data_IF_930827442518
#
_entry.id   IF_930827442518
#
_cell.length_a   1.000
_cell.length_b   1.000
_cell.length_c   1.000
_cell.angle_alpha   90.00
_cell.angle_beta   90.00
_cell.angle_gamma   90.00
#
_symmetry.space_group_name_H-M   'P 1'
#
loop_
_entity.id
_entity.type
_entity.pdbx_description
1 polymer ?
#
# COMPACT_ATOMS: atom_id res chain seq x y z
N UNK A 1 -39.44 53.69 63.23
CA UNK A 1 -39.05 54.26 61.63
C UNK A 1 -39.22 53.24 60.53
N UNK A 2 -40.04 52.93 59.52
CA UNK A 2 -40.07 53.39 58.09
C UNK A 2 -39.26 52.65 57.41
N UNK A 3 -39.31 51.90 56.68
CA UNK A 3 -40.17 51.66 55.25
C UNK A 3 -39.36 51.81 54.07
N UNK A 4 -38.96 51.39 52.88
CA UNK A 4 -39.42 50.43 52.07
C UNK A 4 -38.81 50.04 50.74
N UNK A 5 -38.55 48.78 50.29
CA UNK A 5 -38.13 47.94 48.89
C UNK A 5 -37.11 48.19 48.41
N UNK A 6 -36.37 47.25 47.46
CA UNK A 6 -37.00 46.50 46.34
C UNK A 6 -35.95 44.87 46.47
N UNK A 7 -37.22 44.70 45.18
CA UNK A 7 -36.90 42.72 45.34
C UNK A 7 -36.05 42.72 43.90
N UNK A 8 -35.37 41.32 44.07
CA UNK A 8 -35.34 40.23 42.57
C UNK A 8 -33.88 40.00 42.37
N UNK A 9 -33.54 38.73 41.89
CA UNK A 9 -34.13 37.50 42.56
C UNK A 9 -32.89 36.26 42.60
N UNK A 10 -33.21 35.27 43.11
CA UNK A 10 -32.70 33.85 43.38
C UNK A 10 -32.05 32.78 42.18
N UNK A 11 -30.78 32.89 42.31
CA UNK A 11 -30.29 31.85 41.81
C UNK A 11 -29.56 30.61 42.52
N UNK A 12 -30.08 29.25 42.16
CA UNK A 12 -30.32 28.46 42.99
C UNK A 12 -28.66 27.88 43.16
N UNK A 13 -27.54 26.90 43.94
CA UNK A 13 -27.12 26.37 43.67
C UNK A 13 -27.00 24.85 43.29
N UNK A 14 -26.18 24.53 42.26
CA UNK A 14 -25.58 23.60 41.61
C UNK A 14 -24.32 23.23 42.62
N UNK A 15 -24.57 21.68 42.94
CA UNK A 15 -23.79 20.56 43.61
C UNK A 15 -22.88 20.23 42.37
N UNK A 16 -21.80 20.31 42.94
CA UNK A 16 -20.75 19.21 42.38
C UNK A 16 -21.05 17.77 42.35
N UNK A 17 -20.82 17.35 40.92
CA UNK A 17 -21.38 15.68 41.08
C UNK A 17 -20.53 15.67 39.25
N UNK A 18 -18.92 15.67 39.34
CA UNK A 18 -18.48 15.03 38.23
C UNK A 18 -17.32 13.63 38.87
N UNK A 19 -17.82 12.48 37.54
CA UNK A 19 -16.62 11.68 37.56
C UNK A 19 -16.65 10.87 38.01
N UNK A 20 -17.37 9.66 36.77
CA UNK A 20 -17.57 8.21 36.87
C UNK A 20 -17.85 7.68 35.44
N UNK A 21 -17.15 8.51 34.15
CA UNK A 21 -18.04 7.72 33.12
C UNK A 21 -16.42 8.11 32.13
N UNK A 22 -14.98 7.29 32.30
CA UNK A 22 -14.22 8.27 31.92
C UNK A 22 -12.99 6.60 31.42
N UNK A 23 -13.64 4.97 31.57
CA UNK A 23 -12.70 4.46 31.42
C UNK A 23 -13.33 2.77 31.01
N UNK A 24 -14.27 2.93 30.06
CA UNK A 24 -14.39 2.09 29.46
C UNK A 24 -13.83 2.17 27.77
N UNK A 25 -14.01 3.20 27.21
CA UNK A 25 -13.14 3.58 26.21
C UNK A 25 -12.11 3.54 25.89
N UNK A 26 -11.26 2.94 26.76
CA UNK A 26 -9.43 3.14 25.99
C UNK A 26 -9.93 1.73 25.85
N UNK A 27 -10.04 0.64 26.38
CA UNK A 27 -9.76 -0.72 26.39
C UNK A 27 -10.48 -1.46 25.38
N UNK A 28 -11.85 -0.62 24.86
CA UNK A 28 -12.25 -1.38 23.38
C UNK A 28 -11.40 -1.34 22.43
N UNK A 29 -11.00 -0.23 22.20
CA UNK A 29 -10.03 0.56 21.05
C UNK A 29 -8.85 -0.45 20.73
N UNK A 30 -8.34 -1.28 21.98
CA UNK A 30 -7.08 -1.76 21.87
C UNK A 30 -7.16 -3.47 21.38
N UNK A 31 -8.69 -3.69 21.60
CA UNK A 31 -9.10 -4.95 21.18
C UNK A 31 -9.44 -5.23 20.24
N UNK A 32 -10.09 -4.50 19.27
CA UNK A 32 -10.18 -4.32 17.51
C UNK A 32 -8.92 -3.83 17.14
N UNK A 33 -7.81 -3.64 17.58
CA UNK A 33 -6.62 -3.38 16.89
C UNK A 33 -5.88 -4.44 16.55
N UNK A 34 -5.83 -5.08 17.46
CA UNK A 34 -5.20 -6.48 17.79
C UNK A 34 -6.15 -7.73 16.59
N UNK A 35 -7.29 -7.34 16.89
CA UNK A 35 -8.02 -8.51 16.20
C UNK A 35 -8.28 -8.37 14.63
N UNK A 36 -8.03 -6.71 13.78
CA UNK A 36 -7.61 -6.87 12.67
C UNK A 36 -6.36 -7.47 11.84
N UNK A 37 -5.34 -6.70 12.78
CA UNK A 37 -3.95 -7.56 12.46
C UNK A 37 -3.90 -9.02 12.27
N UNK A 38 -4.43 -9.78 13.21
CA UNK A 38 -4.73 -11.31 13.46
C UNK A 38 -5.32 -11.78 12.26
N UNK A 39 -6.81 -11.22 11.73
CA UNK A 39 -7.61 -11.09 10.83
C UNK A 39 -6.47 -11.23 9.54
N UNK A 40 -5.12 -10.19 9.48
CA UNK A 40 -4.58 -9.88 8.02
C UNK A 40 -3.96 -11.44 7.84
N UNK A 41 -3.22 -11.81 9.28
CA UNK A 41 -1.76 -12.94 9.39
C UNK A 41 -2.60 -14.33 9.00
N UNK A 42 -4.06 -14.17 9.50
CA UNK A 42 -4.93 -15.77 9.05
C UNK A 42 -4.81 -15.76 7.42
N UNK A 43 -5.73 -14.35 6.85
CA UNK A 43 -5.87 -14.63 5.28
C UNK A 43 -4.37 -15.19 4.56
N UNK A 44 -3.30 -14.83 5.16
CA UNK A 44 -1.94 -14.67 4.57
C UNK A 44 -1.53 -16.45 4.54
N UNK A 45 -1.96 -16.64 6.09
CA UNK A 45 -1.76 -18.49 6.12
C UNK A 45 -2.44 -19.03 5.04
N UNK A 46 -3.90 -18.82 5.37
CA UNK A 46 -4.83 -19.38 4.24
C UNK A 46 -4.89 -19.57 2.73
N UNK A 47 -4.11 -18.25 2.45
CA UNK A 47 -3.58 -18.70 0.65
C UNK A 47 -2.24 -19.58 0.51
N UNK A 48 -1.42 -19.39 1.28
CA UNK A 48 -0.49 -20.30 1.47
C UNK A 48 -0.68 -21.90 1.70
N UNK A 49 -1.39 -22.13 2.21
CA UNK A 49 -2.69 -23.34 2.20
C UNK A 49 -2.91 -23.58 0.72
N UNK A 50 -3.64 -22.56 0.14
CA UNK A 50 -4.29 -22.93 -1.23
C UNK A 50 -2.66 -23.14 -2.27
N UNK A 51 -2.08 -21.87 -2.04
CA UNK A 51 -1.26 -22.18 -3.17
C UNK A 51 -0.46 -23.45 -3.17
N UNK A 52 -0.01 -24.17 -1.90
CA UNK A 52 0.55 -25.21 -2.03
C UNK A 52 -0.07 -26.55 -1.94
N UNK A 53 -1.78 -26.51 -2.02
CA UNK A 53 -2.54 -27.51 -2.87
C UNK A 53 -3.04 -27.41 -4.09
N UNK A 54 -2.85 -25.88 -4.73
CA UNK A 54 -3.39 -25.98 -5.89
C UNK A 54 -2.32 -26.07 -6.92
N UNK A 55 -2.56 -27.09 -8.49
CA UNK A 55 -1.80 -27.67 -9.04
C UNK A 55 -1.05 -26.11 -9.84
N UNK A 56 -1.75 -25.13 -9.91
CA UNK A 56 -1.24 -23.33 -10.33
C UNK A 56 -0.72 -22.22 -9.04
N UNK A 57 -0.62 -23.21 -7.97
CA UNK A 57 -0.34 -22.26 -7.03
C UNK A 57 0.76 -21.55 -6.91
N UNK A 58 1.71 -22.37 -7.23
CA UNK A 58 3.47 -21.70 -7.61
C UNK A 58 3.62 -20.37 -8.84
N UNK A 59 2.65 -21.12 -9.93
CA UNK A 59 2.27 -19.72 -11.12
C UNK A 59 2.12 -18.48 -10.60
N UNK A 60 1.32 -18.47 -9.50
CA UNK A 60 0.50 -17.44 -9.07
C UNK A 60 0.95 -16.61 -7.97
N UNK A 61 1.87 -17.41 -7.17
CA UNK A 61 3.06 -16.71 -6.04
C UNK A 61 3.72 -16.04 -6.88
N UNK A 62 4.52 -16.52 -7.89
CA UNK A 62 5.72 -15.78 -8.32
C UNK A 62 4.91 -14.42 -8.66
N UNK A 63 4.10 -14.02 -9.15
CA UNK A 63 3.71 -13.02 -9.51
C UNK A 63 4.28 -11.69 -9.35
N UNK A 64 4.36 -11.57 -7.60
CA UNK A 64 4.63 -10.79 -6.82
C UNK A 64 5.94 -11.27 -5.88
N UNK A 65 6.81 -10.73 -5.38
CA UNK A 65 7.62 -11.08 -4.21
C UNK A 65 7.12 -10.87 -3.25
N UNK A 66 7.57 -11.70 -1.95
CA UNK A 66 7.06 -11.42 -0.60
C UNK A 66 8.04 -10.04 -0.38
N UNK A 67 7.13 -8.83 -0.56
CA UNK A 67 7.92 -7.37 -0.27
C UNK A 67 7.05 -6.93 1.25
N UNK A 68 5.71 -7.22 1.20
CA UNK A 68 5.12 -6.40 2.66
C UNK A 68 4.20 -7.73 2.90
N UNK A 69 4.14 -7.16 4.24
CA UNK A 69 2.82 -8.00 5.21
C UNK A 69 1.84 -7.55 5.48
N UNK A 70 0.34 -7.62 5.99
CA UNK A 70 -0.73 -6.90 6.34
C UNK A 70 -0.46 -5.47 7.68
N UNK A 71 0.28 -5.95 8.07
CA UNK A 71 0.80 -5.20 8.63
C UNK A 71 1.57 -3.69 8.34
N UNK A 72 2.15 -3.98 7.53
CA UNK A 72 3.07 -3.20 6.49
C UNK A 72 1.79 -2.20 5.83
N UNK A 73 0.71 -2.54 5.65
CA UNK A 73 0.09 -1.65 4.33
C UNK A 73 -0.39 -0.19 5.43
N UNK A 74 -0.59 0.92 4.26
CA UNK A 74 -1.06 2.59 5.49
C UNK A 74 -2.25 2.07 5.95
N UNK A 75 -2.65 2.81 6.91
CA UNK A 75 -3.88 2.65 8.00
C UNK A 75 -4.34 1.15 8.30
N UNK A 76 -3.61 0.37 8.80
CA UNK A 76 -3.37 -0.90 8.47
C UNK A 76 -4.67 -1.62 9.07
N UNK A 77 -5.11 -1.08 9.89
CA UNK A 77 -6.76 -1.20 10.65
C UNK A 77 -8.03 -0.95 9.89
N UNK A 78 -7.70 -0.17 8.49
CA UNK A 78 -8.59 0.29 7.76
C UNK A 78 -9.73 -0.62 7.34
N UNK A 79 -10.57 -0.61 6.60
CA UNK A 79 -11.35 -1.56 6.14
C UNK A 79 -10.74 -1.73 4.63
N UNK A 80 -10.23 -0.88 4.59
CA UNK A 80 -9.43 -0.86 2.76
C UNK A 80 -7.84 -1.47 2.91
N UNK A 81 -7.44 -1.56 3.90
CA UNK A 81 -6.33 -2.18 4.28
C UNK A 81 -6.88 -3.65 4.70
N UNK A 82 -7.92 -4.22 5.59
CA UNK A 82 -8.43 -5.35 5.72
C UNK A 82 -8.64 -5.91 4.65
N UNK A 83 -9.49 -5.45 3.00
CA UNK A 83 -9.91 -5.98 2.36
C UNK A 83 -8.59 -6.32 1.16
N UNK A 84 -7.80 -5.43 1.37
CA UNK A 84 -6.89 -5.26 0.25
C UNK A 84 -6.18 -6.62 0.63
N UNK A 85 -5.52 -7.02 2.41
CA UNK A 85 -4.86 -8.16 2.99
C UNK A 85 -5.97 -9.69 1.95
N UNK A 86 -7.34 -9.34 2.64
CA UNK A 86 -7.97 -10.64 2.18
C UNK A 86 -8.34 -10.69 0.86
N UNK A 87 -8.42 -9.59 -0.18
CA UNK A 87 -8.81 -10.49 -1.73
C UNK A 87 -7.63 -10.49 -2.49
N UNK A 88 -6.18 -9.44 -2.15
CA UNK A 88 -5.11 -9.97 -3.37
C UNK A 88 -4.42 -10.58 -2.72
N UNK A 89 -4.16 -11.18 -1.52
CA UNK A 89 -2.91 -12.82 -1.39
C UNK A 89 -4.04 -14.00 -1.49
N UNK A 90 -4.98 -14.21 -1.86
CA UNK A 90 -5.34 -15.68 -2.49
C UNK A 90 -4.69 -15.92 -3.99
N UNK A 91 -3.93 -15.48 -4.63
CA UNK A 91 -3.12 -15.31 -5.93
C UNK A 91 -1.88 -15.35 -5.71
N UNK A 92 -1.26 -14.10 -4.96
CA UNK A 92 0.32 -14.06 -4.86
C UNK A 92 0.34 -13.33 -3.69
N UNK A 93 1.34 -12.96 -3.35
CA UNK A 93 2.23 -11.97 -2.30
C UNK A 93 1.59 -10.70 -2.69
N UNK A 94 1.21 -9.85 -0.78
CA UNK A 94 0.78 -9.15 -0.83
C UNK A 94 1.19 -7.57 -1.82
N UNK A 95 -0.04 -7.02 -2.62
CA UNK A 95 0.91 -5.91 -3.43
C UNK A 95 0.81 -5.02 -2.58
N UNK A 96 2.36 -3.91 -2.89
CA UNK A 96 2.25 -2.81 -1.92
C UNK A 96 1.49 -1.75 -2.53
N UNK A 97 0.49 -0.67 -1.72
CA UNK A 97 -0.43 0.67 -2.83
C UNK A 97 0.71 1.27 -3.21
N UNK A 98 1.65 1.20 -3.12
CA UNK A 98 2.97 2.34 -3.67
C UNK A 98 3.64 1.83 -4.38
N UNK A 99 3.06 0.46 -5.37
CA UNK A 99 3.92 0.36 -6.50
C UNK A 99 3.13 0.72 -7.76
N UNK A 100 2.20 1.45 -7.75
CA UNK A 100 1.40 1.76 -8.76
C UNK A 100 0.98 3.10 -8.19
N UNK A 101 0.00 4.43 -9.53
CA UNK A 101 -0.10 5.81 -9.58
C UNK A 101 -1.47 5.34 -8.93
N UNK A 102 -2.05 6.13 -8.40
CA UNK A 102 -4.14 6.35 -8.35
C UNK A 102 -4.14 5.66 -9.53
N UNK A 103 -4.08 6.54 -10.72
CA UNK A 103 -4.74 6.26 -12.04
C UNK A 103 -4.98 4.77 -12.02
N UNK A 104 -3.64 4.12 -12.11
CA UNK A 104 -3.17 2.49 -13.04
C UNK A 104 -3.84 1.71 -12.01
N UNK A 105 -4.30 2.36 -10.42
CA UNK A 105 -5.17 1.37 -9.49
C UNK A 105 -6.12 0.85 -10.35
N UNK A 106 -7.16 1.75 -10.36
CA UNK A 106 -8.63 1.23 -10.57
C UNK A 106 -8.65 0.23 -12.19
N UNK A 107 -7.23 0.24 -13.07
CA UNK A 107 -7.60 -0.55 -14.42
C UNK A 107 -6.71 -1.91 -13.94
N UNK A 108 -5.83 -2.05 -12.72
CA UNK A 108 -4.86 -3.02 -12.37
C UNK A 108 -6.70 -3.60 -11.53
N UNK A 109 -7.15 -3.49 -10.45
CA UNK A 109 -8.26 -3.66 -9.56
C UNK A 109 -9.61 -4.31 -10.55
N UNK A 110 -9.99 -3.68 -11.29
CA UNK A 110 -11.12 -3.95 -12.52
C UNK A 110 -10.16 -5.76 -13.32
N UNK A 111 -9.03 -5.59 -13.89
CA UNK A 111 -8.57 -6.77 -14.62
C UNK A 111 -8.26 -7.63 -13.26
N UNK A 112 -8.66 -7.08 -11.86
CA UNK A 112 -7.81 -8.73 -10.79
C UNK A 112 -9.26 -9.15 -10.78
N UNK A 113 -10.46 -8.67 -10.28
CA UNK A 113 -11.51 -8.76 -10.10
C UNK A 113 -12.25 -9.70 -11.36
N UNK A 114 -11.92 -9.26 -12.93
CA UNK A 114 -11.97 -9.89 -13.42
C UNK A 114 -11.51 -11.42 -14.03
N UNK A 115 -10.06 -11.20 -13.23
CA UNK A 115 -9.50 -12.90 -13.44
C UNK A 115 -10.37 -13.39 -12.23
N UNK A 116 -10.40 -13.01 -11.09
CA UNK A 116 -10.53 -13.58 -10.13
C UNK A 116 -12.18 -14.07 -10.12
N UNK A 117 -12.73 -13.62 -11.30
CA UNK A 117 -14.43 -14.23 -11.67
C UNK A 117 -14.46 -15.11 -12.33
N UNK A 118 -12.58 -15.91 -12.82
CA UNK A 118 -12.76 -16.88 -13.71
C UNK A 118 -13.00 -16.55 -15.49
N UNK A 119 -12.45 -15.12 -15.28
CA UNK A 119 -12.32 -14.62 -16.50
C UNK A 119 -10.98 -13.75 -17.33
N UNK A 120 -10.85 -14.21 -18.30
CA UNK A 120 -9.46 -14.05 -18.79
C UNK A 120 -9.02 -14.27 -20.28
N UNK A 121 -8.38 -14.18 -20.99
CA UNK A 121 -6.95 -14.38 -21.68
C UNK A 121 -7.40 -16.12 -22.58
N UNK A 122 -7.12 -16.36 -21.20
CA UNK A 122 -6.88 -17.99 -20.67
C UNK A 122 -8.03 -19.18 -20.50
N UNK A 123 -9.33 -18.51 -21.05
CA UNK A 123 -10.08 -19.27 -21.00
C UNK A 123 -10.59 -20.52 -19.96
N UNK A 124 -11.22 -21.71 -20.12
CA UNK A 124 -11.64 -22.66 -19.50
C UNK A 124 -10.25 -22.79 -18.02
N UNK A 125 -8.80 -22.27 -18.62
CA UNK A 125 -7.75 -22.37 -17.79
C UNK A 125 -7.80 -21.37 -16.46
N UNK A 126 -8.37 -19.95 -16.77
CA UNK A 126 -8.53 -18.85 -16.00
C UNK A 126 -9.38 -19.47 -15.23
N UNK A 127 -11.06 -20.20 -15.39
CA UNK A 127 -11.93 -20.37 -14.19
C UNK A 127 -11.13 -21.57 -12.96
N UNK A 128 -10.08 -22.63 -13.90
CA UNK A 128 -9.93 -23.81 -13.35
C UNK A 128 -8.71 -22.84 -12.30
N UNK A 129 -7.61 -21.90 -12.86
CA UNK A 129 -6.71 -21.57 -11.70
C UNK A 129 -7.28 -20.53 -10.29
N UNK A 130 -8.24 -20.19 -11.11
CA UNK A 130 -9.25 -19.41 -10.04
C UNK A 130 -10.71 -20.16 -9.06
N UNK A 131 -10.24 -21.05 -9.10
CA UNK A 131 -11.21 -22.19 -8.30
C UNK A 131 -10.79 -21.66 -7.02
N UNK A 132 -12.36 -21.59 -6.34
CA UNK A 132 -12.25 -21.44 -4.66
C UNK A 132 -11.16 -19.91 -4.44
N UNK A 133 -11.34 -18.71 -5.71
CA UNK A 133 -10.83 -17.60 -5.12
C UNK A 133 -12.87 -16.68 -5.17
N UNK A 134 -12.09 -16.22 -4.22
CA UNK A 134 -13.35 -14.75 -3.58
C UNK A 134 -13.19 -13.68 -4.67
N UNK A 135 -13.99 -13.34 -5.32
CA UNK A 135 -14.30 -11.83 -6.01
C UNK A 135 -14.68 -10.67 -4.91
N UNK A 136 -14.54 -9.23 -4.38
CA UNK A 136 -15.18 -8.59 -4.43
C UNK A 136 -16.13 -8.41 -4.85
N UNK A 137 -17.16 -7.60 -3.46
CA UNK A 137 -18.56 -7.24 -3.96
C UNK A 137 -18.42 -6.05 -4.66
N UNK A 138 -19.50 -5.22 -5.23
CA UNK A 138 -18.96 -3.70 -6.15
C UNK A 138 -18.95 -2.90 -4.99
N UNK A 139 -19.43 -2.57 -3.51
CA UNK A 139 -19.43 -1.54 -2.89
C UNK A 139 -17.84 -1.67 -2.04
N UNK A 140 -17.21 -3.50 -1.86
CA UNK A 140 -16.05 -3.39 -1.32
C UNK A 140 -14.75 -3.03 -2.71
N UNK A 141 -15.37 -3.39 -4.01
CA UNK A 141 -14.61 -2.89 -4.87
C UNK A 141 -14.28 -1.34 -5.38
N UNK A 142 -15.21 -0.44 -4.53
CA UNK A 142 -15.69 1.28 -4.47
C UNK A 142 -14.29 1.60 -3.29
N UNK A 143 -14.54 0.49 -2.04
CA UNK A 143 -13.39 0.49 -1.11
C UNK A 143 -11.79 0.60 -1.33
N UNK A 144 -11.61 -0.41 -2.03
CA UNK A 144 -10.69 -1.50 -2.12
C UNK A 144 -9.97 0.04 -3.46
N UNK A 145 -10.88 0.64 -4.14
CA UNK A 145 -9.71 1.45 -5.26
C UNK A 145 -10.15 2.77 -4.50
N UNK A 146 -10.56 3.23 -3.54
CA UNK A 146 -10.08 4.54 -2.88
C UNK A 146 -9.22 3.94 -2.03
N UNK A 147 -9.02 3.15 -1.17
CA UNK A 147 -8.16 3.09 -0.67
C UNK A 147 -6.11 3.22 -1.07
N UNK A 148 -6.66 2.31 -2.02
CA UNK A 148 -5.49 2.07 -3.29
C UNK A 148 -4.74 3.16 -3.64
N UNK A 149 -5.80 4.00 -4.16
CA UNK A 149 -5.83 5.51 -4.47
C UNK A 149 -5.33 6.57 -3.60
N UNK A 150 -6.02 6.35 -2.70
CA UNK A 150 -5.24 7.28 -1.21
C UNK A 150 -3.67 6.94 -1.04
N UNK A 151 -3.18 5.68 -1.01
CA UNK A 151 -1.93 5.00 -0.83
C UNK A 151 -1.14 4.96 -1.41
N UNK A 152 -1.30 5.22 -3.04
CA UNK A 152 -0.49 5.46 -4.30
C UNK A 152 0.87 5.88 -4.09
N UNK A 153 1.73 5.23 -5.48
CA UNK A 153 2.91 6.49 -6.03
C UNK A 153 2.59 7.37 -5.97
N UNK A 154 3.26 8.48 -5.87
CA UNK A 154 3.62 9.57 -7.01
C UNK A 154 4.48 9.33 -7.75
N UNK A 155 4.43 9.59 -9.19
CA UNK A 155 5.09 9.57 -10.41
C UNK A 155 6.03 10.65 -10.49
N UNK A 156 7.51 10.42 -11.11
CA UNK A 156 8.40 12.16 -11.34
C UNK A 156 7.75 12.68 -12.24
N UNK A 157 7.23 14.01 -12.31
CA UNK A 157 7.44 15.21 -13.05
C UNK A 157 8.45 14.54 -14.22
N UNK A 158 7.08 14.20 -15.60
CA UNK A 158 8.20 14.45 -16.70
C UNK A 158 8.86 15.36 -17.47
N UNK A 159 8.60 16.33 -16.85
CA UNK A 159 9.41 17.69 -17.43
C UNK A 159 10.18 18.02 -16.05
N UNK A 160 10.35 17.36 -15.08
CA UNK A 160 11.32 17.41 -14.27
C UNK A 160 12.82 17.31 -14.67
N UNK A 161 13.78 18.90 -14.48
CA UNK A 161 14.55 18.92 -15.14
C UNK A 161 15.95 17.99 -14.75
N UNK A 162 16.36 17.41 -13.52
CA UNK A 162 16.68 16.21 -13.47
C UNK A 162 16.66 15.28 -14.22
N UNK A 163 15.83 15.11 -15.12
CA UNK A 163 15.59 13.62 -15.91
C UNK A 163 16.41 13.62 -16.94
N UNK A 164 16.68 15.19 -17.33
CA UNK A 164 17.74 15.73 -18.57
C UNK A 164 19.22 14.80 -18.47
N UNK A 165 19.62 14.80 -16.92
CA UNK A 165 20.82 14.54 -16.66
C UNK A 165 21.17 13.02 -16.70
N UNK A 166 22.04 12.74 -17.13
CA UNK A 166 22.67 10.99 -17.51
C UNK A 166 22.21 10.59 -16.61
N UNK A 167 22.63 10.60 -14.88
CA UNK A 167 22.04 10.25 -13.71
C UNK A 167 20.02 9.84 -13.70
N UNK A 168 19.81 10.82 -14.43
CA UNK A 168 17.91 11.07 -14.24
C UNK A 168 17.59 9.97 -15.59
N UNK A 169 18.36 10.04 -16.74
CA UNK A 169 18.06 9.03 -17.51
C UNK A 169 18.47 7.37 -17.39
N UNK A 170 18.86 7.32 -16.36
CA UNK A 170 19.68 5.90 -15.95
C UNK A 170 18.36 5.42 -15.38
N UNK A 171 17.75 6.73 -14.21
CA UNK A 171 17.20 6.49 -13.63
C UNK A 171 15.50 5.85 -13.90
N UNK A 172 15.20 6.69 -15.13
CA UNK A 172 14.08 6.52 -15.86
C UNK A 172 14.00 5.45 -16.18
N UNK A 173 15.07 4.88 -16.73
CA UNK A 173 15.01 3.82 -17.62
C UNK A 173 15.24 2.40 -16.63
N UNK A 174 16.01 3.05 -15.26
CA UNK A 174 15.73 1.40 -14.61
C UNK A 174 14.39 1.22 -14.04
N UNK A 175 13.55 2.58 -13.60
CA UNK A 175 12.17 1.97 -12.58
C UNK A 175 11.61 2.31 -13.11
N UNK A 176 11.37 2.70 -14.61
CA UNK A 176 10.22 2.51 -15.09
C UNK A 176 9.88 1.28 -15.88
N UNK A 177 10.87 0.29 -15.22
CA UNK A 177 10.81 -0.56 -16.28
C UNK A 177 9.27 -1.87 -15.78
N UNK A 178 8.48 -1.73 -14.86
CA UNK A 178 7.46 -2.40 -13.98
C UNK A 178 6.78 -1.25 -14.26
N UNK A 179 6.86 -0.28 -13.99
CA UNK A 179 5.86 0.77 -13.38
C UNK A 179 5.80 2.17 -13.73
N UNK A 180 5.57 3.18 -12.88
CA UNK A 180 5.38 4.60 -13.03
C UNK A 180 7.16 4.75 -12.02
N UNK A 181 7.91 5.36 -13.15
CA UNK A 181 9.07 5.62 -11.95
C UNK A 181 8.49 6.58 -10.82
N UNK A 182 8.97 6.39 -9.26
CA UNK A 182 8.80 7.31 -8.43
C UNK A 182 9.03 8.68 -8.36
N UNK A 183 8.53 9.44 -7.89
CA UNK A 183 9.14 10.83 -7.45
C UNK A 183 9.66 10.61 -6.39
N UNK A 184 11.33 11.00 -6.66
CA UNK A 184 12.06 11.44 -5.33
C UNK A 184 12.07 11.85 -4.13
N UNK A 185 11.03 12.78 -4.03
CA UNK A 185 10.28 13.65 -2.61
C UNK A 185 9.29 12.08 -1.85
N UNK A 186 9.38 11.27 -2.19
CA UNK A 186 8.34 10.24 -1.41
C UNK A 186 9.27 10.30 -0.52
N UNK A 187 10.52 10.06 -0.55
CA UNK A 187 11.26 9.67 0.63
C UNK A 187 12.94 10.64 0.78
N UNK A 188 13.10 10.67 1.84
CA UNK A 188 14.38 11.17 2.39
C UNK A 188 15.62 10.61 1.92
N UNK A 189 16.66 11.22 1.30
CA UNK A 189 18.06 11.01 1.02
C UNK A 189 18.51 9.74 1.86
N UNK A 190 18.25 9.64 3.39
CA UNK A 190 18.60 8.46 3.93
C UNK A 190 18.04 6.75 3.54
N UNK A 191 16.59 6.95 3.06
CA UNK A 191 16.00 6.19 2.97
C UNK A 191 15.95 5.26 1.68
N UNK A 192 16.36 6.40 0.81
CA UNK A 192 17.00 6.08 -0.86
C UNK A 192 18.07 4.66 -1.24
N UNK A 193 18.89 4.17 -0.52
CA UNK A 193 19.18 3.21 -0.38
C UNK A 193 18.82 1.72 0.27
N UNK A 194 18.31 2.00 0.91
CA UNK A 194 17.52 0.54 1.21
C UNK A 194 16.06 0.08 0.46
N UNK A 195 15.92 1.67 -0.39
CA UNK A 195 14.73 1.37 -1.31
C UNK A 195 15.27 0.59 -2.74
N UNK A 196 16.19 1.41 -2.78
CA UNK A 196 17.03 0.67 -4.28
C UNK A 196 17.40 -0.75 -4.20
N UNK A 197 17.61 -1.03 -2.81
CA UNK A 197 18.45 -2.53 -2.21
C UNK A 197 17.74 -3.08 -2.76
N UNK A 198 16.10 -2.64 -1.80
CA UNK A 198 15.08 -3.83 -2.25
C UNK A 198 14.45 -3.94 -3.49
N UNK A 199 14.27 -2.74 -4.64
CA UNK A 199 14.04 -3.05 -5.64
C UNK A 199 14.67 -3.89 -6.28
N UNK A 200 16.07 -3.96 -6.60
CA UNK A 200 17.24 -4.53 -7.01
C UNK A 200 16.85 -6.43 -6.94
N UNK A 201 16.29 -6.36 -5.56
CA UNK A 201 15.78 -7.61 -5.28
C UNK A 201 14.51 -8.03 -6.04
N UNK A 202 13.34 -7.25 -6.08
CA UNK A 202 12.30 -7.13 -6.75
C UNK A 202 12.23 -7.39 -8.54
N UNK A 203 13.49 -6.76 -8.86
CA UNK A 203 14.27 -6.90 -10.56
C UNK A 203 14.23 -8.67 -10.31
N UNK A 204 15.29 -9.02 -9.58
CA UNK A 204 16.05 -10.46 -10.07
C UNK A 204 14.68 -11.33 -9.51
N UNK A 205 13.54 -11.15 -8.85
CA UNK A 205 12.23 -12.33 -8.86
C UNK A 205 11.49 -12.22 -9.89
N UNK A 206 11.61 -11.15 -10.41
CA UNK A 206 10.64 -11.25 -11.67
C UNK A 206 11.33 -11.29 -13.14
N UNK A 207 12.67 -11.85 -12.81
CA UNK A 207 13.38 -11.73 -13.76
C UNK A 207 13.48 -10.78 -14.82
N UNK A 208 13.24 -9.52 -14.63
CA UNK A 208 13.13 -8.42 -15.33
C UNK A 208 14.14 -6.97 -15.09
N UNK A 209 15.43 -7.99 -16.14
CA UNK A 209 16.69 -7.50 -16.19
C UNK A 209 17.02 -6.96 -18.08
N UNK A 210 16.11 -6.52 -18.26
CA UNK A 210 16.20 -6.46 -19.90
C UNK A 210 16.63 -5.13 -20.35
N UNK A 211 17.34 -4.60 -20.75
CA UNK A 211 18.32 -3.51 -20.92
C UNK A 211 18.38 -2.84 -22.65
N UNK A 212 18.41 -1.53 -22.37
CA UNK A 212 19.00 -0.53 -23.49
C UNK A 212 20.46 -1.50 -23.44
N UNK A 213 20.85 -1.57 -24.68
CA UNK A 213 22.92 -1.85 -24.81
C UNK A 213 23.23 -0.77 -23.87
N UNK A 214 22.94 0.39 -23.47
CA UNK A 214 23.75 1.26 -22.80
C UNK A 214 23.59 1.07 -21.16
N UNK A 215 22.71 -0.20 -20.80
CA UNK A 215 22.83 -0.19 -19.84
C UNK A 215 22.42 -1.70 -19.73
N UNK A 216 23.05 -2.72 -20.48
CA UNK A 216 23.39 -3.96 -20.46
C UNK A 216 24.98 -4.02 -19.61
N UNK A 217 24.80 -3.96 -19.00
CA UNK A 217 26.10 -4.72 -18.04
C UNK A 217 25.34 -5.91 -16.86
N UNK A 218 25.67 -7.39 -17.70
CA UNK A 218 26.06 -8.18 -16.56
C UNK A 218 26.88 -8.43 -16.68
N UNK A 219 27.35 -7.90 -15.27
CA UNK A 219 26.33 -7.52 -14.14
C UNK A 219 26.33 -6.04 -13.69
N UNK A 220 25.65 -5.11 -13.66
CA UNK A 220 24.81 -4.08 -12.37
C UNK A 220 24.00 -3.61 -12.98
N UNK A 221 23.16 -2.64 -12.28
CA UNK A 221 22.32 -1.30 -12.85
C UNK A 221 23.33 -0.76 -11.86
N UNK A 222 24.15 0.50 -12.36
CA UNK A 222 24.82 1.67 -11.46
C UNK A 222 24.13 2.03 -10.59
N UNK A 223 23.71 1.23 -9.27
CA UNK A 223 22.76 1.63 -8.45
C UNK A 223 22.89 2.79 -7.61
N UNK A 224 24.41 3.03 -7.80
CA UNK A 224 25.16 4.51 -7.02
C UNK A 224 24.62 5.81 -7.74
N UNK A 225 24.97 5.85 -9.11
CA UNK A 225 24.77 6.69 -9.56
C UNK A 225 22.63 7.06 -9.68
N UNK A 226 22.12 5.99 -9.53
CA UNK A 226 20.54 6.23 -9.01
C UNK A 226 20.71 6.34 -7.68
N UNK A 227 21.25 6.14 -6.81
CA UNK A 227 20.75 6.20 -5.46
C UNK A 227 21.21 7.94 -5.65
N UNK A 228 22.46 8.39 -5.92
CA UNK A 228 22.53 9.89 -5.81
C UNK A 228 21.70 10.85 -6.49
N UNK A 229 21.00 10.44 -7.75
CA UNK A 229 20.20 11.15 -8.21
C UNK A 229 18.89 10.96 -7.25
N UNK A 230 18.26 9.83 -6.91
CA UNK A 230 17.25 9.69 -6.24
C UNK A 230 17.64 10.99 -4.61
N UNK A 231 18.63 11.05 -4.00
CA UNK A 231 19.48 11.50 -2.89
C UNK A 231 19.23 13.07 -3.13
N UNK A 232 19.59 13.30 -4.24
CA UNK A 232 19.86 14.87 -4.94
C UNK A 232 18.09 15.62 -5.05
N UNK A 233 17.17 14.64 -5.71
CA UNK A 233 16.26 14.99 -5.17
C UNK A 233 14.90 15.09 -4.27
N UNK A 234 15.58 14.29 -3.60
CA UNK A 234 14.93 14.27 -2.35
C UNK A 234 14.28 14.52 -1.12
N UNK A 235 12.98 14.27 -0.59
CA UNK A 235 12.29 14.83 1.02
C UNK A 235 13.19 15.66 1.20
N UNK A 236 13.38 16.62 1.45
CA UNK A 236 13.93 17.77 2.78
C UNK A 236 13.55 16.72 4.08
N UNK A 237 14.59 15.76 4.67
CA UNK A 237 14.11 15.94 6.38
C UNK A 237 14.14 17.03 7.32
N UNK A 238 12.74 17.24 7.54
CA UNK A 238 12.42 18.58 8.01
C UNK A 238 13.43 18.88 8.91
N UNK A 239 13.96 20.06 9.39
CA UNK A 239 14.76 20.27 10.14
C UNK A 239 13.90 20.36 11.38
N UNK A 240 14.13 20.21 12.37
CA UNK A 240 13.58 20.56 14.08
C UNK A 240 14.43 21.70 14.11
#
# INVERSE_FOLDING_TARGET
MARIFTSGPSMRAVAHESSRAALLCGVVLCVASYANAAEGVSELARARQMWSQSPHGRMLERILPPAITPADLPEPQSEGARLTARYCVQCHHLPNPQMHTAQKWTGVVERMVWRMQGKGNLGALMKEMMAGVQAPAEDEIALLNRYLQKHSQKEIDPAHPGLRTEAGKMFSLACSQCHAAPDPRQHTRREWPAIVERMKQHMGWANTVVGSPELRTTPELNTEAIVQFLQRYARESGGG
#
